data_IF_557892989599
#
_entry.id   IF_557892989599
#
_cell.length_a   1.000
_cell.length_b   1.000
_cell.length_c   1.000
_cell.angle_alpha   90.00
_cell.angle_beta   90.00
_cell.angle_gamma   90.00
#
_symmetry.space_group_name_H-M   'P 1'
#
loop_
_entity.id
_entity.type
_entity.pdbx_description
1 polymer ?
#
# COMPACT_ATOMS: atom_id res chain seq x y z
N UNK A 1 14.53 -4.10 17.81
CA UNK A 1 13.82 -4.06 16.55
C UNK A 1 14.61 -2.91 15.82
N UNK A 2 15.39 -3.64 14.50
CA UNK A 2 15.96 -2.95 13.69
C UNK A 2 15.19 -2.28 12.05
N UNK A 3 14.91 -0.95 12.14
CA UNK A 3 14.03 -1.00 11.46
C UNK A 3 14.43 0.69 10.06
N UNK A 4 14.21 -0.10 9.05
CA UNK A 4 14.64 0.96 7.46
C UNK A 4 12.85 1.72 7.70
N UNK A 5 13.22 2.88 7.25
CA UNK A 5 12.28 4.11 7.03
C UNK A 5 12.48 4.40 5.51
N UNK A 6 11.36 4.44 4.31
CA UNK A 6 11.65 4.88 3.16
C UNK A 6 10.32 6.01 2.74
N UNK A 7 11.35 7.10 2.85
CA UNK A 7 10.26 8.32 2.66
C UNK A 7 10.71 9.34 1.64
N UNK A 8 9.35 9.25 0.74
CA UNK A 8 9.52 9.56 -0.51
C UNK A 8 9.07 11.00 -0.86
N UNK A 9 9.79 12.43 -0.36
CA UNK A 9 9.23 13.54 -0.52
C UNK A 9 8.69 13.92 -1.59
N UNK A 10 7.66 14.64 -1.60
CA UNK A 10 7.02 15.37 -2.25
C UNK A 10 6.35 13.94 -3.74
N UNK A 11 6.30 12.69 -3.07
CA UNK A 11 6.13 11.65 -3.48
C UNK A 11 5.06 12.09 -5.09
N UNK A 12 4.15 12.15 -5.51
CA UNK A 12 3.32 12.78 -6.37
C UNK A 12 4.13 13.42 -7.43
N UNK A 13 4.28 14.86 -6.95
CA UNK A 13 5.69 15.15 -7.94
C UNK A 13 6.11 14.57 -8.56
N UNK A 14 7.29 13.37 -7.51
CA UNK A 14 8.04 12.71 -8.46
C UNK A 14 7.51 11.68 -9.75
N UNK A 15 6.16 11.28 -8.92
CA UNK A 15 6.19 10.12 -10.08
C UNK A 15 4.91 11.10 -11.34
N UNK A 16 4.76 12.55 -11.41
CA UNK A 16 4.20 13.13 -12.57
C UNK A 16 5.97 13.52 -13.35
N UNK A 17 6.62 13.87 -12.94
CA UNK A 17 8.22 14.18 -13.76
C UNK A 17 8.62 12.91 -14.13
N UNK A 18 9.00 11.66 -13.20
CA UNK A 18 8.79 10.16 -13.90
C UNK A 18 7.89 10.20 -15.34
N UNK A 19 6.58 9.99 -15.12
CA UNK A 19 6.00 9.93 -16.37
C UNK A 19 6.10 10.82 -17.17
N UNK A 20 6.47 11.78 -17.18
CA UNK A 20 6.79 12.92 -18.12
C UNK A 20 7.84 14.33 -17.77
N UNK A 21 9.11 13.28 -18.59
CA UNK A 21 10.56 14.60 -18.02
C UNK A 21 10.37 15.92 -18.63
N UNK A 22 9.74 16.39 -19.67
CA UNK A 22 9.07 17.94 -19.61
C UNK A 22 8.85 18.61 -18.56
N UNK A 23 8.76 18.30 -17.46
CA UNK A 23 8.38 18.93 -16.10
C UNK A 23 9.47 18.69 -15.33
N UNK A 24 10.26 18.30 -15.46
CA UNK A 24 11.88 18.44 -14.71
C UNK A 24 12.45 19.75 -14.55
N UNK A 25 12.46 19.98 -13.55
CA UNK A 25 13.07 21.57 -13.22
C UNK A 25 11.98 22.58 -13.50
N UNK A 26 10.84 22.25 -13.62
CA UNK A 26 9.58 23.48 -13.51
C UNK A 26 8.66 23.61 -12.13
N UNK A 27 8.19 25.00 -12.00
CA UNK A 27 7.06 24.60 -10.57
C UNK A 27 5.78 24.13 -10.91
N UNK A 28 6.16 22.65 -10.38
CA UNK A 28 5.14 22.23 -10.51
C UNK A 28 4.23 22.17 -9.31
N UNK A 29 2.56 22.28 -9.49
CA UNK A 29 1.46 22.60 -8.72
C UNK A 29 0.38 21.47 -8.96
N UNK A 30 0.15 20.71 -7.80
CA UNK A 30 -0.75 19.36 -7.93
C UNK A 30 -1.91 19.95 -6.98
N UNK A 31 -3.44 19.45 -7.40
CA UNK A 31 -4.71 19.58 -6.83
C UNK A 31 -5.74 20.10 -7.76
N UNK A 32 -5.18 20.11 -9.20
CA UNK A 32 -6.16 21.24 -10.34
C UNK A 32 -5.98 21.84 -10.96
N UNK A 33 -6.55 23.08 -11.59
CA UNK A 33 -6.48 23.85 -12.29
C UNK A 33 -6.67 25.48 -10.89
N UNK A 34 -5.78 26.36 -11.62
CA UNK A 34 -6.06 27.79 -10.94
C UNK A 34 -7.39 28.00 -10.15
N UNK A 35 -8.12 27.80 -11.38
CA UNK A 35 -9.86 28.82 -11.21
C UNK A 35 -10.71 27.90 -10.34
N UNK A 36 -10.08 26.36 -9.99
CA UNK A 36 -10.99 25.56 -9.28
C UNK A 36 -11.21 25.74 -7.60
N UNK A 37 -12.03 25.65 -7.14
CA UNK A 37 -11.93 25.74 -5.51
C UNK A 37 -11.35 24.59 -4.67
N UNK A 38 -10.67 24.28 -4.75
CA UNK A 38 -10.07 23.18 -4.65
C UNK A 38 -8.08 23.95 -3.42
N UNK A 39 -7.53 23.04 -2.83
CA UNK A 39 -6.46 23.39 -2.61
C UNK A 39 -5.31 22.99 -3.44
N UNK A 40 -3.81 22.95 -3.11
CA UNK A 40 -2.85 22.32 -3.38
C UNK A 40 -2.46 21.04 -2.67
N UNK A 41 -2.21 19.72 -2.96
CA UNK A 41 -2.17 18.85 -2.87
C UNK A 41 -0.68 18.53 -2.27
N UNK A 42 0.37 18.82 -3.56
CA UNK A 42 1.61 18.53 -3.28
C UNK A 42 2.09 19.66 -4.48
N UNK A 43 3.56 20.01 -3.85
CA UNK A 43 4.10 20.76 -4.81
C UNK A 43 5.80 20.61 -5.41
N UNK A 44 6.23 20.99 -6.29
CA UNK A 44 7.98 20.74 -6.01
C UNK A 44 8.14 21.81 -5.60
N UNK A 45 10.01 21.54 -5.51
CA UNK A 45 10.98 22.22 -4.68
C UNK A 45 10.79 23.76 -5.71
N UNK A 46 10.84 23.86 -6.59
CA UNK A 46 10.11 24.95 -7.59
C UNK A 46 9.27 26.25 -7.50
N UNK A 47 8.16 25.06 -7.33
CA UNK A 47 6.92 25.77 -6.93
C UNK A 47 7.04 26.32 -4.98
N UNK A 48 7.68 25.55 -4.49
CA UNK A 48 7.80 25.71 -2.80
C UNK A 48 8.48 27.13 -2.12
N UNK A 49 9.68 27.31 -3.25
CA UNK A 49 10.52 27.89 -3.17
C UNK A 49 10.01 29.34 -3.57
N UNK A 50 8.38 29.46 -4.87
CA UNK A 50 7.80 30.39 -5.24
C UNK A 50 6.70 31.19 -3.60
N UNK A 51 6.91 30.08 -2.92
CA UNK A 51 5.68 30.39 -1.47
C UNK A 51 4.68 29.66 -1.15
N UNK A 52 4.59 28.82 -2.44
CA UNK A 52 3.58 27.83 -2.42
C UNK A 52 3.52 26.72 -1.56
N UNK A 53 2.52 26.72 -0.54
CA UNK A 53 2.18 25.60 0.23
C UNK A 53 0.90 24.38 0.06
N UNK A 54 1.46 23.26 0.93
CA UNK A 54 0.26 22.21 0.63
C UNK A 54 -0.96 22.66 1.49
N UNK A 55 -2.40 22.75 1.06
CA UNK A 55 -3.13 22.87 1.43
C UNK A 55 -3.65 24.44 1.12
N UNK A 56 -2.68 24.98 0.50
CA UNK A 56 -3.34 26.30 0.03
C UNK A 56 -4.09 27.08 -0.76
N UNK A 57 -4.86 27.33 -0.77
CA UNK A 57 -6.04 27.87 -1.97
C UNK A 57 -5.19 27.44 -3.76
N UNK A 58 -5.83 27.05 -4.69
CA UNK A 58 -5.13 26.80 -6.09
C UNK A 58 -4.84 28.06 -6.72
N UNK A 59 -6.23 29.24 -6.48
CA UNK A 59 -5.74 30.53 -6.86
C UNK A 59 -4.79 31.21 -6.01
N UNK A 60 -4.92 30.83 -5.39
CA UNK A 60 -3.68 31.84 -4.18
C UNK A 60 -2.28 31.32 -4.77
N UNK A 61 -2.13 29.77 -4.91
CA UNK A 61 -0.87 29.16 -5.49
C UNK A 61 -0.29 30.00 -6.71
N UNK A 62 -1.44 29.79 -7.60
CA UNK A 62 -1.35 30.70 -8.71
C UNK A 62 -0.90 32.16 -8.60
N UNK A 63 -1.53 32.85 -7.92
CA UNK A 63 -1.02 34.17 -7.52
C UNK A 63 0.72 34.26 -6.84
N UNK A 64 0.99 33.06 -6.22
CA UNK A 64 2.87 33.34 -6.10
C UNK A 64 3.40 32.53 -7.09
N UNK A 65 2.85 32.12 -8.10
CA UNK A 65 3.21 31.31 -9.03
C UNK A 65 2.89 31.04 -10.20
N UNK A 66 2.65 32.28 -10.78
CA UNK A 66 1.89 32.27 -11.87
C UNK A 66 2.23 31.59 -13.46
N UNK A 67 3.71 31.26 -13.49
CA UNK A 67 4.53 30.37 -14.06
C UNK A 67 4.51 28.61 -13.48
N UNK A 68 3.26 28.69 -12.99
CA UNK A 68 3.45 27.14 -12.57
C UNK A 68 3.11 26.58 -13.19
N UNK A 69 3.18 25.02 -13.37
CA UNK A 69 2.46 23.70 -14.05
C UNK A 69 1.41 23.64 -13.08
N UNK A 70 0.17 23.67 -13.18
CA UNK A 70 -1.31 22.79 -12.68
C UNK A 70 -1.51 21.76 -12.94
N UNK A 71 -1.76 20.51 -12.20
CA UNK A 71 -1.82 19.21 -12.43
C UNK A 71 -2.96 19.08 -12.02
N UNK A 72 -4.07 17.77 -12.32
CA UNK A 72 -4.88 17.51 -11.76
C UNK A 72 -4.71 16.60 -10.88
N UNK A 73 -5.16 16.20 -9.57
CA UNK A 73 -4.94 14.75 -8.97
C UNK A 73 -5.56 13.58 -9.42
N UNK A 74 -4.70 12.48 -9.75
CA UNK A 74 -4.92 11.64 -9.78
C UNK A 74 -4.31 10.21 -8.75
N UNK A 75 -5.16 10.38 -7.74
CA UNK A 75 -4.89 9.23 -6.63
C UNK A 75 -4.82 7.92 -6.79
N UNK A 76 -5.24 7.22 -8.17
CA UNK A 76 -5.55 6.07 -8.62
C UNK A 76 -3.70 5.66 -9.01
N UNK A 77 -3.72 6.94 -9.93
CA UNK A 77 -1.69 6.09 -10.25
C UNK A 77 -0.77 6.45 -9.20
N UNK A 78 -1.27 7.01 -8.21
CA UNK A 78 -0.11 7.68 -7.30
C UNK A 78 -0.42 6.37 -6.25
N UNK A 79 -1.32 5.48 -6.21
CA UNK A 79 -1.69 4.00 -4.92
C UNK A 79 -1.01 3.26 -6.20
N UNK A 80 -0.98 3.62 -7.35
CA UNK A 80 -0.44 1.92 -7.89
C UNK A 80 0.82 2.57 -7.97
N UNK A 81 1.82 3.67 -8.34
CA UNK A 81 2.75 3.81 -8.32
C UNK A 81 3.42 3.39 -6.48
N UNK A 82 3.17 3.88 -6.06
CA UNK A 82 3.20 3.46 -4.22
C UNK A 82 3.45 1.65 -3.99
N UNK A 83 2.26 1.28 -4.64
CA UNK A 83 2.22 -0.42 -4.19
C UNK A 83 3.01 -0.78 -5.28
N UNK A 84 3.50 -0.75 -6.31
CA UNK A 84 4.64 -1.09 -7.05
C UNK A 84 6.31 -1.25 -6.30
N UNK A 85 6.41 -0.15 -5.54
CA UNK A 85 7.32 0.14 -4.47
C UNK A 85 6.95 -0.56 -3.53
N UNK A 86 6.18 -1.07 -2.80
CA UNK A 86 5.81 -2.12 -2.04
C UNK A 86 5.95 -3.18 -1.96
N UNK A 87 5.47 -3.70 -3.53
CA UNK A 87 5.79 -5.02 -3.63
C UNK A 87 7.02 -5.63 -4.40
N UNK A 88 7.85 -4.76 -4.40
CA UNK A 88 9.23 -4.58 -4.59
C UNK A 88 9.73 -4.71 -2.98
N UNK A 89 10.06 -3.99 -1.92
CA UNK A 89 10.27 -3.77 -0.86
C UNK A 89 10.27 -5.57 -0.12
N UNK A 90 8.71 -6.14 -0.46
CA UNK A 90 8.14 -6.86 0.14
C UNK A 90 9.04 -8.07 -1.14
N UNK A 91 9.76 -7.88 -1.68
CA UNK A 91 11.01 -9.55 -2.11
C UNK A 91 11.81 -8.92 -1.81
N UNK A 92 12.21 -8.25 -0.78
CA UNK A 92 13.80 -7.85 0.12
C UNK A 92 13.62 -8.67 1.54
N UNK A 93 12.15 -7.95 2.44
CA UNK A 93 11.82 -8.10 3.44
C UNK A 93 10.71 -8.77 3.70
N UNK A 94 10.44 -9.98 4.75
CA UNK A 94 9.00 -10.23 5.48
C UNK A 94 8.25 -9.77 5.81
N UNK A 95 8.41 -8.36 6.65
CA UNK A 95 7.70 -7.51 6.76
C UNK A 95 8.05 -5.89 6.52
N UNK A 96 7.46 -5.74 5.20
CA UNK A 96 7.05 -4.21 5.33
C UNK A 96 5.83 -3.93 5.92
N UNK A 97 6.04 -2.56 5.89
CA UNK A 97 4.53 -1.76 6.53
C UNK A 97 4.13 -0.51 5.31
N UNK A 98 3.11 -0.51 4.72
CA UNK A 98 2.97 0.61 4.25
C UNK A 98 2.48 1.85 5.19
N UNK A 99 3.31 2.61 5.39
CA UNK A 99 2.79 4.17 5.80
C UNK A 99 1.94 4.77 5.44
N UNK A 100 1.85 6.48 5.56
CA UNK A 100 1.29 7.54 4.56
C UNK A 100 1.50 7.28 3.23
N UNK A 101 0.95 7.29 2.28
CA UNK A 101 1.70 7.94 1.04
C UNK A 101 3.21 8.28 0.72
N UNK A 102 3.71 7.34 0.06
CA UNK A 102 5.35 8.36 0.14
C UNK A 102 6.23 8.03 1.41
N UNK A 103 5.74 7.12 2.45
CA UNK A 103 6.49 6.36 3.62
C UNK A 103 6.08 5.18 3.54
N UNK A 104 7.07 4.01 3.37
CA UNK A 104 7.00 2.68 3.81
C UNK A 104 8.69 2.36 5.01
N UNK A 105 8.19 1.15 5.83
CA UNK A 105 9.31 1.06 6.55
C UNK A 105 9.36 -0.56 6.24
N UNK A 106 10.45 -1.15 6.86
CA UNK A 106 11.24 -2.54 7.02
C UNK A 106 11.86 -3.11 7.57
N UNK A 107 11.41 -3.94 8.15
CA UNK A 107 11.79 -4.78 9.62
C UNK A 107 13.58 -5.41 8.99
N UNK A 108 14.60 -4.87 9.26
CA UNK A 108 15.56 -5.13 9.17
C UNK A 108 16.48 -6.44 10.64
N UNK A 109 15.87 -6.88 10.87
CA UNK A 109 15.91 -7.53 12.42
C UNK A 109 16.64 -8.89 11.97
N UNK A 110 16.31 -9.72 10.65
CA UNK A 110 16.76 -10.65 10.04
C UNK A 110 17.72 -10.18 8.96
N UNK A 111 18.56 -9.45 8.59
CA UNK A 111 19.07 -9.38 7.84
C UNK A 111 20.48 -8.77 8.76
N UNK A 112 21.67 -9.11 8.49
CA UNK A 112 23.26 -8.90 9.37
C UNK A 112 23.17 -9.13 10.36
N UNK A 113 24.23 -9.57 10.91
CA UNK A 113 24.57 -8.87 12.47
C UNK A 113 24.61 -7.47 12.86
N UNK A 114 25.97 -7.75 11.47
CA UNK A 114 26.74 -5.76 11.76
C UNK A 114 25.65 -4.91 11.00
N UNK A 115 25.79 -3.35 11.48
CA UNK A 115 25.43 -2.39 10.86
C UNK A 115 25.64 -1.83 9.63
N UNK A 116 27.24 -2.34 9.24
CA UNK A 116 28.05 -2.17 8.09
C UNK A 116 27.18 -2.71 7.17
N UNK A 117 26.90 -4.05 7.17
CA UNK A 117 25.64 -4.92 5.93
C UNK A 117 24.54 -4.50 5.91
N UNK A 118 23.88 -3.68 7.05
CA UNK A 118 22.52 -3.28 7.04
C UNK A 118 22.26 -2.12 6.19
N UNK A 119 23.44 -1.21 6.55
CA UNK A 119 23.76 -0.32 6.21
C UNK A 119 23.47 -0.27 3.95
N UNK A 120 24.80 -1.40 3.97
CA UNK A 120 25.26 -1.59 2.45
C UNK A 120 23.78 -1.90 2.01
N UNK A 121 22.62 -2.65 2.51
CA UNK A 121 21.68 -3.65 2.04
C UNK A 121 20.63 -2.37 1.10
N UNK A 122 20.63 -1.30 2.92
CA UNK A 122 19.71 -0.24 2.39
C UNK A 122 20.04 0.60 1.58
N UNK A 123 21.47 0.58 1.28
CA UNK A 123 21.75 1.42 0.27
C UNK A 123 21.92 0.99 -1.22
N UNK A 124 21.96 -0.22 -1.58
CA UNK A 124 21.21 -1.01 -2.28
C UNK A 124 19.50 -1.15 -2.85
N UNK A 125 19.30 -1.47 -1.95
CA UNK A 125 17.57 -0.98 -2.25
C UNK A 125 17.21 0.44 -2.63
N UNK A 126 17.53 1.36 -1.69
CA UNK A 126 17.78 2.77 -2.46
C UNK A 126 18.17 2.95 -3.56
N UNK A 127 19.60 2.24 -4.02
CA UNK A 127 20.16 2.72 -5.84
C UNK A 127 18.85 1.69 -6.77
N UNK A 128 18.37 0.40 -6.28
CA UNK A 128 17.06 0.11 -6.88
C UNK A 128 16.03 1.07 -7.02
N UNK A 129 15.96 1.66 -6.00
CA UNK A 129 14.64 2.32 -6.10
C UNK A 129 14.76 3.22 -7.19
N UNK A 130 15.67 4.22 -6.85
CA UNK A 130 15.95 5.50 -7.70
C UNK A 130 16.31 5.16 -9.23
N UNK A 131 17.21 3.78 -9.69
CA UNK A 131 17.29 3.39 -10.84
C UNK A 131 15.88 2.93 -11.93
N UNK A 132 15.33 2.40 -10.85
CA UNK A 132 13.98 1.38 -11.79
C UNK A 132 12.75 2.05 -11.68
N UNK A 133 12.49 3.23 -10.29
CA UNK A 133 11.10 3.57 -10.51
C UNK A 133 11.20 5.38 -10.81
N UNK A 134 12.79 5.51 -10.47
CA UNK A 134 13.07 6.72 -11.17
C UNK A 134 12.61 8.00 -9.74
N UNK A 135 12.28 7.11 -8.71
CA UNK A 135 12.14 7.51 -7.69
C UNK A 135 12.76 8.09 -6.47
N UNK A 136 13.16 9.20 -5.59
CA UNK A 136 14.63 9.36 -4.79
C UNK A 136 13.44 9.49 -2.99
N UNK A 137 14.13 8.57 -2.37
CA UNK A 137 13.86 8.01 -0.91
C UNK A 137 14.73 8.90 -0.18
N UNK A 138 14.25 9.60 0.93
CA UNK A 138 15.12 9.48 1.67
C UNK A 138 14.78 8.74 3.02
N UNK A 139 16.13 7.95 3.34
CA UNK A 139 16.10 6.34 4.10
C UNK A 139 17.07 6.93 5.47
N UNK A 140 16.53 5.79 6.09
CA UNK A 140 16.86 5.93 7.92
C UNK A 140 17.08 4.24 8.02
N UNK A 141 17.40 4.76 8.74
CA UNK A 141 17.74 2.70 9.88
C UNK A 141 17.91 3.30 11.41
N UNK A 142 16.66 3.08 12.54
CA UNK A 142 16.84 3.04 13.59
C UNK A 142 16.63 1.71 14.51
N UNK A 143 16.12 2.13 15.56
CA UNK A 143 16.12 0.48 16.71
C UNK A 143 14.74 0.66 16.92
N UNK A 144 13.66 2.01 16.47
CA UNK A 144 12.48 1.75 16.16
C UNK A 144 11.58 2.55 15.09
N UNK A 145 10.24 2.60 14.91
CA UNK A 145 9.64 2.76 13.79
C UNK A 145 9.73 4.57 13.87
N UNK A 146 9.06 4.98 15.23
CA UNK A 146 8.94 6.67 14.88
C UNK A 146 10.33 7.08 14.97
N UNK A 147 11.72 6.92 15.47
CA UNK A 147 12.93 7.76 15.20
C UNK A 147 13.33 7.57 14.05
N UNK A 148 13.11 6.24 13.46
CA UNK A 148 13.46 6.17 11.78
C UNK A 148 12.67 7.24 11.22
N UNK A 149 11.25 7.30 11.00
CA UNK A 149 10.42 8.34 10.16
C UNK A 149 10.84 9.46 10.69
N UNK A 150 10.84 9.87 11.85
CA UNK A 150 11.49 11.59 12.09
C UNK A 150 12.55 11.65 11.70
N UNK A 151 14.14 10.41 11.86
CA UNK A 151 15.19 10.88 10.99
C UNK A 151 14.94 10.60 9.22
N UNK A 152 14.43 10.25 8.59
CA UNK A 152 13.39 10.03 7.59
C UNK A 152 13.59 11.40 6.94
N UNK A 153 12.63 12.52 8.41
CA UNK A 153 12.55 13.49 7.42
C UNK A 153 13.37 14.42 7.42
N UNK A 154 14.21 14.21 8.10
CA UNK A 154 15.33 15.66 8.19
C UNK A 154 16.72 15.03 7.25
N UNK A 155 16.81 13.92 6.54
CA UNK A 155 17.63 13.47 6.21
C UNK A 155 17.38 14.04 4.61
N UNK A 156 18.64 13.89 4.02
CA UNK A 156 18.79 14.47 2.52
C UNK A 156 18.70 13.53 1.52
N UNK A 157 18.79 13.86 -0.01
CA UNK A 157 18.41 13.41 -0.73
C UNK A 157 20.25 12.48 -0.85
N UNK A 158 20.17 11.15 -1.33
CA UNK A 158 21.18 10.84 -1.58
C UNK A 158 21.85 9.58 -0.43
N UNK A 159 21.54 10.62 1.17
CA UNK A 159 22.35 9.52 1.84
C UNK A 159 21.45 8.57 2.97
N UNK A 160 22.04 7.08 3.12
CA UNK A 160 21.00 6.66 4.30
C UNK A 160 21.45 7.39 5.78
N UNK A 161 20.39 7.77 6.57
CA UNK A 161 21.24 8.54 7.67
C UNK A 161 20.72 7.18 8.91
N UNK A 162 21.82 6.80 9.71
CA UNK A 162 21.64 5.75 11.04
C UNK A 162 22.05 6.04 12.46
N UNK A 163 20.59 6.12 13.24
CA UNK A 163 20.48 6.34 14.30
C UNK A 163 20.41 5.10 15.45
N UNK A 164 21.42 4.66 16.20
CA UNK A 164 22.04 3.41 16.38
C UNK A 164 20.85 3.83 18.35
N UNK A 165 20.32 3.00 18.88
CA UNK A 165 19.66 2.95 19.79
C UNK A 165 19.71 3.94 21.45
N UNK A 166 21.15 3.80 21.21
CA UNK A 166 21.57 4.67 22.14
C UNK A 166 21.26 6.32 22.11
N UNK A 167 21.32 6.80 20.90
CA UNK A 167 21.55 8.37 20.29
C UNK A 167 19.38 8.61 19.97
N UNK A 168 18.75 7.64 20.18
CA UNK A 168 17.77 7.92 19.28
C UNK A 168 17.02 9.64 20.55
N UNK A 169 17.31 9.23 21.91
CA UNK A 169 16.72 10.45 22.53
C UNK A 169 17.18 11.87 22.06
N UNK A 170 18.40 11.79 22.06
CA UNK A 170 19.62 12.81 21.38
C UNK A 170 19.19 13.25 20.28
N UNK A 171 19.31 12.22 19.41
CA UNK A 171 18.72 12.84 18.12
C UNK A 171 17.48 13.58 17.64
N UNK A 172 16.42 13.36 18.64
CA UNK A 172 15.26 13.62 18.52
C UNK A 172 15.12 15.20 19.07
N UNK A 173 15.97 15.55 19.77
CA UNK A 173 15.62 16.72 21.24
C UNK A 173 15.93 17.77 20.45
N UNK A 174 16.17 18.27 19.61
CA UNK A 174 16.57 19.51 18.64
C UNK A 174 15.05 19.11 17.30
N UNK A 175 14.48 18.36 17.05
CA UNK A 175 13.79 18.23 16.20
C UNK A 175 11.97 19.10 16.78
N UNK A 176 11.58 19.50 16.11
CA UNK A 176 10.57 20.86 16.10
C UNK A 176 9.31 19.21 16.24
N UNK A 177 8.35 20.07 17.17
CA UNK A 177 7.06 19.19 18.24
C UNK A 177 6.19 19.03 16.83
N UNK A 178 5.97 19.52 15.92
CA UNK A 178 5.24 19.62 14.85
C UNK A 178 5.60 17.53 13.83
N UNK A 179 6.94 17.57 14.38
CA UNK A 179 6.71 16.26 13.82
C UNK A 179 6.02 14.74 14.61
N UNK A 180 6.05 15.38 16.18
CA UNK A 180 4.85 14.33 16.65
C UNK A 180 3.74 13.79 16.62
N UNK A 181 2.92 12.51 16.18
CA UNK A 181 1.64 12.29 15.44
C UNK A 181 0.66 12.91 17.00
N UNK A 182 0.73 14.24 16.96
CA UNK A 182 -0.17 14.84 18.17
C UNK A 182 -1.67 15.35 17.07
N UNK A 183 -2.75 15.37 17.82
CA UNK A 183 -3.89 16.28 17.41
C UNK A 183 -3.54 17.96 17.30
N UNK A 184 -4.18 18.29 16.25
CA UNK A 184 -3.78 19.80 16.05
C UNK A 184 -4.61 20.40 17.17
N UNK A 185 -5.20 20.40 18.16
CA UNK A 185 -5.32 20.91 19.50
C UNK A 185 -4.47 20.22 20.68
N UNK A 186 -3.35 19.45 20.52
CA UNK A 186 -2.80 19.01 21.36
C UNK A 186 -1.35 20.28 20.65
N UNK A 187 -0.78 20.02 19.56
CA UNK A 187 0.00 20.60 18.99
C UNK A 187 -0.48 22.59 19.36
N UNK A 188 -1.47 23.08 19.01
CA UNK A 188 -1.92 24.06 19.51
C UNK A 188 -1.68 24.45 20.86
N UNK A 189 -2.10 23.63 21.67
CA UNK A 189 -1.63 24.10 23.16
C UNK A 189 0.22 23.77 23.53
N UNK A 190 0.68 22.93 22.91
CA UNK A 190 2.07 22.75 23.37
C UNK A 190 2.75 24.17 22.68
N UNK A 191 2.32 24.62 22.05
CA UNK A 191 2.71 25.87 21.71
C UNK A 191 2.70 26.96 22.24
N UNK A 192 1.46 27.23 22.73
CA UNK A 192 0.83 27.74 23.95
C UNK A 192 1.37 27.77 25.04
N UNK A 193 2.13 26.82 25.38
CA UNK A 193 3.24 26.19 26.87
C UNK A 193 4.71 26.52 26.40
N UNK A 194 4.49 27.25 24.94
CA UNK A 194 6.24 27.32 24.63
C UNK A 194 6.93 26.08 24.51
N UNK A 195 6.43 24.80 24.65
CA UNK A 195 6.72 23.88 23.74
C UNK A 195 7.11 23.63 22.13
N UNK A 196 8.16 23.92 21.98
CA UNK A 196 8.30 24.28 20.47
C UNK A 196 9.33 23.13 19.44
N UNK A 197 9.77 22.01 20.76
CA UNK A 197 11.03 21.11 20.36
C UNK A 197 10.40 20.21 21.14
N UNK A 198 10.87 18.62 20.60
CA UNK A 198 10.36 17.35 20.92
C UNK A 198 11.56 17.43 22.55
N UNK A 199 12.55 17.84 22.58
CA UNK A 199 13.33 17.94 23.36
C UNK A 199 12.62 18.59 24.92
N UNK A 200 12.03 19.47 24.72
CA UNK A 200 11.45 20.30 25.80
C UNK A 200 10.38 19.41 26.50
N UNK A 201 9.71 18.83 25.63
CA UNK A 201 8.06 17.96 25.68
C UNK A 201 9.11 16.78 26.51
N UNK A 202 10.14 16.38 26.30
CA UNK A 202 11.21 14.99 27.22
C UNK A 202 11.58 15.61 28.46
N UNK A 203 11.89 16.72 28.69
CA UNK A 203 11.87 17.22 29.73
C UNK A 203 11.07 17.37 31.10
N UNK A 204 9.62 17.33 30.42
CA UNK A 204 8.87 17.55 31.93
C UNK A 204 8.50 15.85 32.25
N UNK A 205 7.68 15.97 33.51
CA UNK A 205 8.15 14.86 33.99
C UNK A 205 6.12 13.89 33.35
N UNK A 206 6.29 12.29 33.42
CA UNK A 206 5.26 11.83 32.55
C UNK A 206 4.18 12.27 33.16
N UNK A 207 3.79 11.88 34.80
CA UNK A 207 2.89 13.06 35.70
C UNK A 207 2.41 14.33 34.78
N UNK A 208 3.11 15.04 35.26
CA UNK A 208 2.37 16.49 34.13
C UNK A 208 1.96 16.41 32.76
N UNK A 209 2.79 15.67 31.84
CA UNK A 209 1.98 15.53 30.48
C UNK A 209 0.73 14.84 30.53
N UNK A 210 0.71 14.10 31.23
CA UNK A 210 -0.49 12.71 31.71
C UNK A 210 -2.00 13.78 31.72
N UNK A 211 -1.46 14.68 32.84
CA UNK A 211 -2.14 15.44 33.24
C UNK A 211 -3.10 16.14 32.14
N UNK A 212 -2.49 17.35 31.59
CA UNK A 212 -2.74 17.63 30.61
C UNK A 212 -3.56 17.33 28.96
N UNK A 213 -2.82 16.06 29.03
CA UNK A 213 -3.03 15.82 27.69
C UNK A 213 -3.47 14.11 27.19
N UNK A 214 -3.64 13.90 28.48
CA UNK A 214 -4.45 12.73 28.98
C UNK A 214 -3.34 11.13 28.09
N UNK A 215 -4.09 10.33 27.91
CA UNK A 215 -3.69 9.24 26.78
C UNK A 215 -2.05 9.60 25.65
N UNK A 216 -2.69 10.70 24.77
CA UNK A 216 -2.21 11.23 24.30
C UNK A 216 -0.90 11.94 24.32
N UNK A 217 -1.00 12.54 25.62
CA UNK A 217 0.30 13.27 26.11
C UNK A 217 1.11 12.08 26.21
N UNK A 218 0.61 10.75 27.54
CA UNK A 218 2.05 9.61 27.26
C UNK A 218 2.21 9.41 26.24
N UNK A 219 1.68 8.99 25.28
CA UNK A 219 2.51 8.68 24.10
C UNK A 219 3.50 9.72 23.61
N UNK A 220 3.02 10.70 23.67
CA UNK A 220 3.68 12.05 23.30
C UNK A 220 5.12 12.08 23.80
N UNK A 221 4.79 12.04 25.10
CA UNK A 221 5.97 11.97 25.98
C UNK A 221 6.98 10.59 25.49
N UNK A 222 6.74 9.28 25.53
CA UNK A 222 7.16 8.46 25.46
C UNK A 222 8.26 8.75 24.06
N UNK A 223 7.25 8.79 23.22
CA UNK A 223 8.08 9.07 21.40
C UNK A 223 9.14 10.17 21.72
N UNK A 224 8.93 11.16 22.59
CA UNK A 224 10.18 12.06 22.60
C UNK A 224 11.27 12.03 23.58
N UNK A 225 10.93 10.93 24.23
CA UNK A 225 11.86 9.96 24.64
C UNK A 225 12.90 8.98 24.12
N UNK A 226 12.39 8.46 22.84
CA UNK A 226 12.85 7.67 21.83
C UNK A 226 11.98 6.36 22.18
N UNK A 227 11.15 5.95 23.23
CA UNK A 227 10.45 4.61 23.26
C UNK A 227 9.45 4.91 22.28
N UNK A 228 9.42 3.59 21.59
CA UNK A 228 8.18 3.50 20.47
C UNK A 228 8.37 1.38 20.37
N UNK A 229 7.38 1.38 21.34
CA UNK A 229 7.01 -0.61 21.18
C UNK A 229 6.43 -0.53 20.12
N UNK A 230 5.87 0.22 19.33
CA UNK A 230 5.16 -0.22 18.24
C UNK A 230 5.89 -1.73 17.43
N UNK A 231 4.97 -2.51 16.55
CA UNK A 231 5.22 -3.14 15.83
C UNK A 231 4.80 -2.95 14.42
N UNK A 232 5.99 -3.32 13.71
CA UNK A 232 5.38 -3.54 12.30
C UNK A 232 4.19 -4.02 11.60
N UNK A 233 3.26 -3.55 11.31
CA UNK A 233 1.91 -3.80 10.62
C UNK A 233 2.68 -4.72 9.14
N UNK A 234 2.60 -6.12 8.98
CA UNK A 234 2.81 -6.40 7.75
C UNK A 234 1.72 -6.04 6.57
N UNK A 235 2.35 -5.38 5.78
CA UNK A 235 1.71 -4.98 4.18
C UNK A 235 1.25 -6.33 3.35
N UNK A 236 0.24 -6.35 3.06
CA UNK A 236 -0.20 -7.26 2.46
C UNK A 236 -1.11 -6.83 1.12
N UNK A 237 -0.47 -6.91 -0.14
CA UNK A 237 -1.34 -6.65 -1.26
C UNK A 237 -2.62 -7.69 -1.50
N UNK A 238 -3.51 -6.74 -1.32
CA UNK A 238 -4.97 -7.46 -1.80
C UNK A 238 -4.93 -8.06 -3.35
N UNK A 239 -4.71 -9.22 -3.04
CA UNK A 239 -4.24 -10.07 -4.50
C UNK A 239 -6.18 -9.53 -5.35
N UNK A 240 -5.59 -8.90 -6.64
CA UNK A 240 -6.46 -8.77 -7.06
C UNK A 240 -6.11 -8.91 -8.96
N UNK A 241 -7.12 -8.74 -9.84
CA UNK A 241 -7.56 -9.34 -11.08
C UNK A 241 -7.90 -8.24 -11.83
N UNK A 242 -7.23 -7.37 -12.95
CA UNK A 242 -7.52 -6.32 -13.29
C UNK A 242 -7.57 -6.51 -14.93
N UNK A 243 -8.68 -6.22 -15.77
CA UNK A 243 -8.71 -6.27 -17.11
C UNK A 243 -9.49 -4.72 -17.25
N UNK A 244 -8.88 -3.77 -18.45
CA UNK A 244 -9.42 -2.51 -18.87
C UNK A 244 -9.38 -2.35 -20.35
N UNK A 245 -10.16 -1.79 -20.81
CA UNK A 245 -10.49 -1.56 -22.19
C UNK A 245 -10.91 -0.43 -22.25
N UNK A 246 -10.16 0.59 -23.69
CA UNK A 246 -10.09 2.02 -23.79
C UNK A 246 -11.46 1.85 -25.14
N UNK A 247 -12.24 2.89 -25.76
CA UNK A 247 -13.07 2.95 -26.63
C UNK A 247 -12.94 3.46 -27.74
N UNK A 248 -12.35 3.56 -28.72
CA UNK A 248 -12.10 4.49 -29.70
C UNK A 248 -12.50 4.07 -31.21
N UNK A 249 -13.68 5.13 -31.31
CA UNK A 249 -14.26 5.85 -30.66
C UNK A 249 -14.97 5.60 -29.37
N UNK A 250 -15.80 6.38 -28.51
CA UNK A 250 -16.31 6.34 -27.67
C UNK A 250 -17.62 5.60 -27.61
N UNK A 251 -17.93 4.31 -26.75
CA UNK A 251 -19.18 3.33 -26.79
C UNK A 251 -20.23 3.93 -26.40
N UNK A 252 -21.50 4.10 -27.62
CA UNK A 252 -22.56 4.89 -27.05
C UNK A 252 -24.07 4.03 -26.90
N UNK A 253 -23.57 2.52 -27.05
CA UNK A 253 -24.66 1.52 -26.55
C UNK A 253 -24.04 1.08 -26.04
N UNK A 254 -24.96 0.32 -24.93
CA UNK A 254 -25.28 -0.97 -24.00
C UNK A 254 -24.42 -2.04 -24.55
N UNK A 255 -24.68 -2.69 -25.95
CA UNK A 255 -24.96 -3.27 -26.21
C UNK A 255 -22.95 -3.78 -26.24
N UNK A 256 -22.84 -2.47 -27.36
CA UNK A 256 -20.72 -2.14 -27.53
C UNK A 256 -20.44 -2.77 -25.92
N UNK A 257 -20.87 -1.67 -24.74
CA UNK A 257 -20.22 -2.18 -23.61
C UNK A 257 -20.10 -3.63 -23.16
N UNK A 258 -21.65 -4.20 -22.95
CA UNK A 258 -21.87 -5.62 -22.61
C UNK A 258 -20.95 -6.75 -23.73
N UNK A 259 -20.63 -6.25 -24.71
CA UNK A 259 -20.08 -7.30 -25.52
C UNK A 259 -18.12 -7.14 -25.18
N UNK A 260 -17.65 -5.79 -24.89
CA UNK A 260 -16.48 -5.87 -24.74
C UNK A 260 -16.35 -6.15 -23.25
N UNK A 261 -16.99 -5.65 -22.44
CA UNK A 261 -17.23 -6.48 -21.06
C UNK A 261 -17.37 -7.99 -21.17
N UNK A 262 -17.75 -8.56 -21.58
CA UNK A 262 -18.13 -9.79 -21.74
C UNK A 262 -16.37 -10.55 -22.24
N UNK A 263 -16.05 -10.00 -22.98
CA UNK A 263 -14.47 -10.55 -23.03
C UNK A 263 -13.75 -10.51 -22.05
N UNK A 264 -13.52 -8.96 -21.45
CA UNK A 264 -12.66 -8.85 -20.07
C UNK A 264 -13.38 -9.85 -19.26
N UNK A 265 -14.51 -10.13 -19.18
CA UNK A 265 -14.40 -11.25 -18.22
C UNK A 265 -14.09 -12.65 -18.16
N UNK A 266 -14.50 -13.06 -19.82
CA UNK A 266 -13.98 -14.01 -20.35
C UNK A 266 -12.22 -13.84 -19.83
N UNK A 267 -11.60 -13.15 -20.11
CA UNK A 267 -10.32 -12.99 -19.58
C UNK A 267 -9.72 -13.78 -17.99
N UNK A 268 -10.67 -12.36 -17.46
CA UNK A 268 -10.71 -13.02 -15.73
C UNK A 268 -11.08 -14.31 -15.11
N UNK A 269 -12.18 -14.96 -16.02
CA UNK A 269 -12.65 -15.83 -15.59
C UNK A 269 -10.94 -17.39 -15.97
N UNK A 270 -10.76 -16.81 -17.38
CA UNK A 270 -9.49 -17.68 -17.25
C UNK A 270 -8.35 -17.69 -16.58
N UNK A 271 -8.17 -16.30 -16.16
CA UNK A 271 -6.92 -16.30 -15.33
C UNK A 271 -7.33 -17.07 -14.12
N UNK A 272 -8.92 -16.98 -13.61
CA UNK A 272 -9.08 -17.83 -12.11
C UNK A 272 -8.60 -18.96 -12.37
N UNK A 273 -9.22 -19.69 -13.49
CA UNK A 273 -9.14 -20.67 -13.70
C UNK A 273 -7.69 -21.45 -13.44
N UNK A 274 -7.03 -20.78 -14.42
CA UNK A 274 -5.44 -21.33 -14.67
C UNK A 274 -5.01 -21.04 -13.12
N UNK A 275 -5.19 -19.77 -12.29
CA UNK A 275 -5.08 -19.96 -10.68
C UNK A 275 -5.77 -20.91 -9.50
N UNK A 276 -6.30 -21.48 -10.27
CA UNK A 276 -7.29 -22.41 -9.05
C UNK A 276 -8.00 -21.42 -8.47
N UNK A 277 -8.83 -20.15 -8.55
CA UNK A 277 -9.29 -19.30 -7.85
C UNK A 277 -10.45 -18.95 -7.97
N UNK A 278 -11.60 -18.58 -6.73
CA UNK A 278 -12.77 -17.78 -6.97
C UNK A 278 -12.66 -16.64 -6.83
N UNK A 279 -13.65 -15.63 -7.16
CA UNK A 279 -13.71 -14.06 -6.48
C UNK A 279 -14.87 -14.12 -5.80
N UNK A 280 -14.87 -13.12 -4.72
CA UNK A 280 -15.83 -13.06 -4.01
C UNK A 280 -16.38 -11.62 -4.26
N UNK A 281 -15.91 -10.86 -5.20
CA UNK A 281 -16.16 -9.16 -5.10
C UNK A 281 -15.66 -9.14 -6.64
N UNK A 282 -16.34 -8.46 -7.49
CA UNK A 282 -16.35 -7.59 -8.67
C UNK A 282 -16.44 -6.33 -8.60
N UNK A 283 -15.73 -5.49 -8.77
CA UNK A 283 -15.63 -3.95 -9.06
C UNK A 283 -15.63 -3.89 -10.84
N UNK A 284 -16.73 -3.00 -10.90
CA UNK A 284 -16.85 -2.24 -12.61
C UNK A 284 -16.79 -0.84 -12.31
N UNK A 285 -15.66 -0.68 -13.09
CA UNK A 285 -15.32 1.19 -13.33
C UNK A 285 -15.76 1.55 -14.74
N UNK A 286 -16.06 2.91 -14.84
CA UNK A 286 -16.53 3.12 -15.99
C UNK A 286 -15.85 4.35 -16.15
N UNK A 287 -15.25 4.87 -17.03
CA UNK A 287 -15.04 6.34 -17.30
C UNK A 287 -15.81 6.76 -18.49
N UNK A 288 -16.45 8.30 -18.52
CA UNK A 288 -17.29 9.04 -19.37
C UNK A 288 -16.49 9.99 -20.08
N UNK A 289 -17.01 10.60 -21.48
CA UNK A 289 -16.22 11.39 -22.25
C UNK A 289 -16.23 12.55 -21.56
N UNK A 290 -17.36 12.94 -20.29
CA UNK A 290 -17.61 13.85 -19.97
C UNK A 290 -16.46 13.82 -18.65
N UNK A 291 -15.40 13.40 -18.41
CA UNK A 291 -14.44 12.97 -17.03
C UNK A 291 -15.12 12.42 -16.15
N UNK A 292 -16.60 12.13 -16.06
CA UNK A 292 -17.13 11.04 -14.84
C UNK A 292 -16.70 9.79 -14.82
N UNK A 293 -17.03 9.61 -13.59
CA UNK A 293 -16.30 8.52 -12.83
C UNK A 293 -17.84 7.60 -12.14
N UNK A 294 -18.06 6.33 -13.19
CA UNK A 294 -18.90 5.41 -12.49
C UNK A 294 -18.15 4.13 -11.79
N UNK A 295 -18.68 3.77 -10.27
CA UNK A 295 -17.99 2.92 -9.94
C UNK A 295 -19.16 2.04 -9.42
N UNK A 296 -19.19 0.79 -9.44
CA UNK A 296 -20.02 -0.38 -8.80
C UNK A 296 -19.35 -1.53 -8.61
N UNK A 297 -19.34 -2.05 -7.07
CA UNK A 297 -18.94 -2.94 -6.26
C UNK A 297 -20.31 -4.16 -6.15
N UNK A 298 -19.96 -5.25 -6.52
CA UNK A 298 -20.65 -6.31 -6.16
C UNK A 298 -20.30 -7.54 -5.63
N UNK A 299 -20.97 -7.92 -4.72
CA UNK A 299 -20.20 -8.74 -3.43
C UNK A 299 -21.10 -10.11 -3.86
N UNK A 300 -20.57 -11.23 -4.09
CA UNK A 300 -20.88 -12.56 -4.42
C UNK A 300 -21.19 -13.39 -2.84
N UNK A 301 -22.80 -13.98 -3.25
CA UNK A 301 -22.63 -15.04 -1.75
C UNK A 301 -22.10 -16.21 -2.04
N UNK A 302 -21.42 -16.39 -2.70
CA UNK A 302 -20.40 -17.73 -3.18
C UNK A 302 -19.71 -17.25 -4.14
N UNK A 303 -18.13 -17.47 -3.87
CA UNK A 303 -17.28 -17.54 -4.56
C UNK A 303 -17.62 -18.59 -6.06
N UNK A 304 -17.16 -17.19 -6.95
CA UNK A 304 -17.16 -17.81 -8.54
C UNK A 304 -16.12 -17.45 -9.14
N UNK A 305 -15.43 -18.67 -10.16
CA UNK A 305 -14.82 -18.42 -11.35
C UNK A 305 -15.54 -18.24 -12.26
N UNK A 306 -17.17 -18.34 -12.77
CA UNK A 306 -18.19 -18.46 -13.97
C UNK A 306 -17.98 -17.27 -14.54
N UNK A 307 -17.85 -17.12 -15.83
CA UNK A 307 -18.27 -15.55 -16.97
C UNK A 307 -19.90 -15.49 -16.46
N UNK A 308 -20.53 -16.65 -16.60
CA UNK A 308 -21.60 -16.34 -16.73
C UNK A 308 -22.29 -15.94 -15.73
N UNK A 309 -21.83 -16.31 -14.73
CA UNK A 309 -22.76 -15.31 -13.12
C UNK A 309 -21.90 -14.04 -13.04
N UNK A 310 -20.95 -13.67 -13.59
CA UNK A 310 -20.64 -12.10 -13.30
C UNK A 310 -20.82 -11.77 -14.45
N UNK A 311 -20.92 -12.04 -15.56
CA UNK A 311 -21.86 -11.49 -16.59
C UNK A 311 -23.29 -10.73 -16.85
N UNK A 312 -23.80 -11.85 -15.75
CA UNK A 312 -25.10 -11.44 -15.35
C UNK A 312 -25.41 -10.22 -14.43
N UNK A 313 -24.46 -10.33 -13.62
CA UNK A 313 -24.48 -8.91 -12.57
C UNK A 313 -24.44 -7.98 -13.40
N UNK A 314 -23.25 -7.79 -14.25
CA UNK A 314 -22.75 -6.84 -15.07
C UNK A 314 -23.85 -6.33 -16.18
N UNK A 315 -24.79 -7.18 -16.84
CA UNK A 315 -26.05 -7.01 -17.66
C UNK A 315 -26.95 -5.87 -16.65
N UNK A 316 -27.23 -6.80 -15.43
CA UNK A 316 -28.29 -6.04 -14.55
C UNK A 316 -27.53 -4.83 -14.45
N UNK A 317 -26.48 -4.36 -14.02
CA UNK A 317 -25.90 -2.78 -13.62
C UNK A 317 -26.19 -2.37 -14.88
N UNK A 318 -25.73 -2.57 -16.06
CA UNK A 318 -26.09 -2.01 -17.27
C UNK A 318 -27.31 -1.45 -17.72
N UNK A 319 -28.00 -2.40 -17.48
CA UNK A 319 -29.93 -2.05 -17.53
C UNK A 319 -29.92 -1.22 -16.70
N UNK A 320 -29.88 -0.82 -15.35
CA UNK A 320 -30.49 -0.20 -14.32
C UNK A 320 -29.82 1.38 -14.19
N UNK A 321 -28.45 1.09 -14.81
CA UNK A 321 -27.55 2.74 -14.88
C UNK A 321 -28.07 3.47 -16.07
N UNK A 322 -28.96 3.52 -16.82
CA UNK A 322 -29.66 4.45 -17.67
C UNK A 322 -28.80 5.64 -18.56
N UNK A 323 -27.51 4.97 -18.92
CA UNK A 323 -26.77 6.03 -19.76
C UNK A 323 -27.15 7.70 -20.55
N UNK A 324 -27.14 8.58 -20.41
CA UNK A 324 -26.88 9.49 -21.36
C UNK A 324 -25.41 9.92 -21.65
N UNK A 325 -24.16 9.84 -21.54
CA UNK A 325 -23.34 10.04 -21.88
C UNK A 325 -22.37 8.83 -22.63
N UNK A 326 -21.16 8.88 -23.82
CA UNK A 326 -20.57 7.63 -24.14
C UNK A 326 -19.71 7.14 -23.06
N UNK A 327 -19.64 6.13 -22.72
CA UNK A 327 -18.03 5.80 -22.34
C UNK A 327 -16.78 5.16 -22.74
N UNK A 328 -15.98 6.32 -22.34
CA UNK A 328 -14.55 5.96 -23.08
C UNK A 328 -13.47 4.50 -22.24
N UNK A 329 -13.69 4.72 -20.82
CA UNK A 329 -12.79 3.42 -21.15
C UNK A 329 -14.14 2.47 -19.90
N UNK A 330 -13.70 1.31 -19.73
CA UNK A 330 -14.18 0.05 -18.89
C UNK A 330 -13.36 -0.48 -18.39
N UNK A 331 -13.13 -0.78 -16.98
CA UNK A 331 -12.65 -1.32 -15.95
C UNK A 331 -13.14 -2.67 -15.31
N UNK A 332 -12.77 -3.53 -15.21
CA UNK A 332 -13.00 -4.83 -14.16
C UNK A 332 -12.29 -5.35 -13.18
N UNK A 333 -12.70 -4.93 -12.15
CA UNK A 333 -11.31 -5.76 -11.30
C UNK A 333 -11.94 -6.84 -10.30
N UNK A 334 -11.69 -7.73 -10.02
CA UNK A 334 -11.69 -9.54 -9.01
C UNK A 334 -11.12 -8.92 -7.97
N UNK A 335 -11.38 -8.64 -6.75
CA UNK A 335 -11.26 -9.56 -5.56
C UNK A 335 -11.40 -10.74 -4.31
N UNK A 336 -10.39 -10.41 -3.52
CA UNK A 336 -11.05 -11.38 -2.32
C UNK A 336 -11.20 -12.80 -2.95
N UNK A 337 -9.82 -13.22 -3.61
CA UNK A 337 -9.87 -14.16 -3.79
C UNK A 337 -10.15 -15.76 -2.65
N UNK A 338 -10.71 -16.75 -2.93
CA UNK A 338 -10.72 -18.00 -2.75
C UNK A 338 -10.15 -19.37 -3.59
N UNK A 339 -9.72 -20.50 -2.58
CA UNK A 339 -9.47 -21.67 -3.87
C UNK A 339 -10.66 -22.32 -4.04
N UNK A 340 -10.43 -22.60 -5.49
CA UNK A 340 -11.52 -22.95 -6.31
C UNK A 340 -12.55 -24.44 -5.28
N UNK A 341 -11.71 -25.07 -4.51
CA UNK A 341 -12.35 -26.15 -3.46
C UNK A 341 -13.08 -25.72 -2.17
N UNK A 342 -12.96 -24.36 -1.86
CA UNK A 342 -13.86 -23.17 -1.00
C UNK A 342 -15.12 -23.59 -0.84
N UNK A 343 -15.64 -24.38 -1.96
CA UNK A 343 -17.44 -24.26 -2.23
C UNK A 343 -17.83 -24.16 -0.67
N UNK A 344 -18.50 -23.63 0.38
CA UNK A 344 -19.50 -24.12 1.51
C UNK A 344 -20.51 -24.81 1.13
N UNK A 345 -20.47 -26.03 1.20
CA UNK A 345 -21.39 -26.94 1.07
C UNK A 345 -22.80 -26.30 2.38
N UNK A 346 -24.06 -26.09 1.52
CA UNK A 346 -24.77 -25.44 2.57
C UNK A 346 -24.99 -25.75 3.59
N UNK A 347 -25.45 -25.98 4.57
CA UNK A 347 -25.75 -25.58 5.91
C UNK A 347 -26.68 -26.91 5.95
N UNK A 348 -27.73 -27.24 5.17
CA UNK A 348 -28.39 -28.34 4.85
C UNK A 348 -27.89 -29.78 4.90
N UNK A 349 -26.57 -29.95 4.50
CA UNK A 349 -25.93 -31.08 5.31
C UNK A 349 -25.48 -31.38 6.69
N UNK A 350 -26.56 -32.28 7.10
CA UNK A 350 -26.47 -32.23 8.54
C UNK A 350 -25.17 -32.80 9.76
N UNK A 351 -24.71 -32.35 10.59
CA UNK A 351 -24.46 -33.49 11.60
C UNK A 351 -23.38 -34.08 11.83
N UNK A 352 -22.80 -34.07 10.80
CA UNK A 352 -21.50 -35.32 10.26
C UNK A 352 -20.13 -35.19 9.71
N UNK A 353 -19.33 -33.73 9.84
CA UNK A 353 -18.79 -33.50 9.30
C UNK A 353 -17.45 -32.41 9.85
N UNK A 354 -17.15 -32.92 11.10
CA UNK A 354 -15.61 -31.87 11.43
C UNK A 354 -14.46 -32.88 11.19
N UNK A 355 -14.47 -33.67 10.30
CA UNK A 355 -13.27 -34.38 9.42
C UNK A 355 -12.97 -33.75 8.04
N UNK A 356 -14.11 -33.14 7.60
CA UNK A 356 -14.34 -32.58 5.93
C UNK A 356 -13.39 -31.06 6.44
N UNK A 357 -14.22 -30.41 7.30
CA UNK A 357 -13.79 -28.96 8.28
C UNK A 357 -12.44 -29.26 7.76
N UNK A 358 -11.81 -29.63 8.62
CA UNK A 358 -10.29 -30.15 9.03
C UNK A 358 -9.92 -30.33 7.74
N UNK A 359 -9.69 -31.18 6.49
CA UNK A 359 -8.96 -31.88 5.39
C UNK A 359 -9.32 -30.12 4.68
N UNK A 360 -10.55 -29.51 4.57
CA UNK A 360 -11.04 -28.30 3.82
C UNK A 360 -9.46 -27.23 4.43
N UNK A 361 -9.56 -27.14 5.69
CA UNK A 361 -8.64 -26.45 6.20
C UNK A 361 -6.99 -26.53 5.92
N UNK A 362 -6.82 -27.96 6.25
CA UNK A 362 -5.23 -28.44 5.31
C UNK A 362 -5.18 -28.56 4.04
N UNK A 363 -6.02 -28.18 2.93
CA UNK A 363 -6.45 -28.76 1.54
C UNK A 363 -5.81 -26.74 1.81
N UNK A 364 -6.36 -25.59 1.88
CA UNK A 364 -6.38 -24.40 1.48
C UNK A 364 -4.98 -23.73 2.65
N UNK A 365 -3.89 -24.47 3.74
CA UNK A 365 -2.84 -24.13 4.29
C UNK A 365 -2.07 -24.91 3.17
N UNK A 366 -2.40 -26.35 2.43
CA UNK A 366 -1.24 -26.53 1.17
C UNK A 366 -1.30 -26.00 0.37
N UNK A 367 -2.33 -25.41 -0.33
CA UNK A 367 -2.26 -24.76 -1.05
C UNK A 367 -1.12 -23.10 -0.76
N UNK A 368 -1.29 -22.54 -0.14
CA UNK A 368 -0.95 -21.27 0.03
C UNK A 368 0.56 -22.00 0.11
N UNK A 369 1.11 -22.76 1.02
CA UNK A 369 2.48 -22.48 0.81
C UNK A 369 2.80 -23.19 -0.35
N UNK A 370 2.31 -23.82 -1.14
CA UNK A 370 3.02 -24.10 -2.55
C UNK A 370 2.85 -23.17 -3.20
N UNK A 371 1.44 -21.65 -3.20
CA UNK A 371 2.07 -20.28 -3.88
C UNK A 371 2.72 -19.93 -3.05
N UNK A 372 3.36 -20.09 -1.88
CA UNK A 372 4.45 -19.21 -1.30
C UNK A 372 6.18 -19.64 -1.61
N UNK A 373 6.05 -20.82 -1.88
CA UNK A 373 7.66 -21.98 -1.27
C UNK A 373 7.63 -22.55 -2.87
N UNK A 374 6.28 -22.71 -4.02
CA UNK A 374 6.73 -23.63 -5.04
C UNK A 374 6.34 -24.96 -5.00
N UNK A 375 6.44 -26.13 -5.68
CA UNK A 375 5.91 -27.48 -5.83
C UNK A 375 6.95 -28.02 -4.97
N UNK A 376 6.28 -29.33 -4.28
CA UNK A 376 7.40 -30.51 -3.14
C UNK A 376 7.49 -29.75 -2.17
N UNK A 377 6.82 -28.41 -1.21
CA UNK A 377 7.07 -28.08 -0.17
C UNK A 377 6.33 -28.78 1.17
N UNK A 378 5.41 -29.33 0.76
CA UNK A 378 4.42 -30.06 1.73
C UNK A 378 4.83 -31.85 0.62
N UNK A 379 4.92 -32.89 1.61
CA UNK A 379 5.29 -34.38 1.35
C UNK A 379 4.03 -34.84 2.36
N UNK A 380 3.42 -35.93 1.73
CA UNK A 380 3.11 -36.91 2.04
C UNK A 380 4.11 -37.96 3.06
N UNK A 381 4.26 -38.15 4.44
CA UNK A 381 5.41 -39.35 4.89
C UNK A 381 4.76 -40.74 5.04
N UNK A 382 5.42 -41.66 3.99
CA UNK A 382 5.20 -42.43 3.72
C UNK A 382 6.54 -43.88 4.58
N UNK A 383 5.77 -44.53 5.52
CA UNK A 383 6.99 -45.27 6.82
C UNK A 383 6.72 -46.58 6.06
N UNK A 384 7.95 -46.77 5.82
CA UNK A 384 8.27 -48.12 5.38
C UNK A 384 8.67 -49.15 6.73
N UNK A 385 7.58 -49.75 7.21
CA UNK A 385 7.77 -50.46 8.64
C UNK A 385 8.96 -51.42 8.77
N UNK A 386 9.49 -51.99 7.30
CA UNK A 386 10.48 -52.98 7.18
C UNK A 386 11.81 -51.98 6.59
N UNK A 387 12.14 -51.29 6.60
CA UNK A 387 13.72 -50.62 7.00
C UNK A 387 15.04 -51.08 7.13
N UNK A 388 15.70 -51.54 6.69
CA UNK A 388 17.06 -51.93 6.96
C UNK A 388 17.80 -50.48 7.74
N UNK A 389 17.52 -49.52 7.58
CA UNK A 389 18.55 -48.32 8.12
C UNK A 389 17.09 -47.68 8.72
N UNK A 390 17.47 -46.76 9.90
CA UNK A 390 16.61 -45.99 10.15
C UNK A 390 16.36 -44.18 9.33
N UNK A 391 17.26 -44.34 8.87
CA UNK A 391 17.30 -43.34 7.68
C UNK A 391 16.21 -43.08 6.48
N UNK A 392 16.28 -44.78 6.35
CA UNK A 392 15.40 -45.22 5.41
C UNK A 392 13.70 -45.75 5.53
N UNK A 393 13.74 -45.51 6.53
CA UNK A 393 12.13 -45.65 7.00
C UNK A 393 11.11 -44.76 6.85
N UNK A 394 11.49 -43.78 6.33
CA UNK A 394 10.66 -42.60 5.81
C UNK A 394 11.15 -42.27 4.13
N UNK A 395 9.66 -42.15 3.78
CA UNK A 395 9.85 -41.35 1.85
C UNK A 395 8.38 -40.39 1.88
N UNK A 396 8.89 -39.32 1.37
CA UNK A 396 8.16 -38.38 0.87
C UNK A 396 7.73 -38.36 -0.61
N UNK A 397 6.58 -38.43 -0.48
CA UNK A 397 5.59 -38.21 -1.63
C UNK A 397 4.97 -37.27 -1.94
N UNK A 398 4.86 -36.53 -3.77
CA UNK A 398 3.71 -35.00 -3.30
C UNK A 398 2.36 -35.59 -2.95
N UNK A 399 2.15 -34.75 -1.89
CA UNK A 399 1.10 -34.55 -1.08
C UNK A 399 -0.45 -34.30 -2.04
N UNK A 400 -1.08 -35.57 -2.43
CA UNK A 400 -2.55 -34.71 -3.02
C UNK A 400 -3.39 -35.55 -1.92
N UNK A 401 -4.37 -34.67 -2.40
CA UNK A 401 -5.63 -34.81 -1.39
C UNK A 401 -7.08 -35.48 -1.37
#
# INVERSE_FOLDING_TARGET
MRVACFFFPHFVVQVEVRDNDSLSGKPIIIGGLPYERKAVYDASKEALACGVRQGMPLREAYALCPQGVFLPLDEGKYADAFTTVLTMLANYSPVVEAGTVGSAFIDLSYECPDYSGVLQFVEEVRQIIEKRFQLHPFVSIASNKFVAWAASRVAGSGKVVVITGREGKDFLKDLPVCLLPASSRTLERLELLGIYRIGQLARLSLAAVSLEFGNEGKRLWELSNGIDESRLVPWSQVPMLKEQIYFEPAAETIGQVLASGGELLNRLSQQLKERWQCCLRLTISMHFSNDHIAQRVFHFKEATSSRETMLRHLTQYLESARFTTPVSEMRLTLTDFCPENGRQVPISSGFSDERLKHRERLASAISWLRQRYGKGVVGRVLAKPNSALPEDSFSFTEFDL
#
